data_IF_918464689151
#
_entry.id   IF_918464689151
#
_cell.length_a   1.000
_cell.length_b   1.000
_cell.length_c   1.000
_cell.angle_alpha   90.00
_cell.angle_beta   90.00
_cell.angle_gamma   90.00
#
_symmetry.space_group_name_H-M   'P 1'
#
loop_
_entity.id
_entity.type
_entity.pdbx_description
1 polymer ?
#
# COMPACT_ATOMS: atom_id res chain seq x y z
N UNK A 1 -6.75 -9.41 -6.91
CA UNK A 1 -5.80 -9.74 -5.99
C UNK A 1 -4.79 -8.43 -6.74
N UNK A 2 -4.16 -7.50 -6.16
CA UNK A 2 -3.21 -6.91 -6.80
C UNK A 2 -2.06 -6.96 -5.88
N UNK A 3 -0.79 -7.25 -6.60
CA UNK A 3 0.55 -7.63 -5.89
C UNK A 3 1.33 -6.47 -5.81
N UNK A 4 1.32 -6.85 -4.00
CA UNK A 4 2.60 -5.21 -4.20
C UNK A 4 3.42 -5.17 -4.49
N UNK A 5 3.78 -3.51 -5.24
CA UNK A 5 5.27 -3.51 -6.10
C UNK A 5 5.80 -2.55 -5.44
N UNK A 6 7.12 -2.73 -5.23
CA UNK A 6 8.10 -1.51 -5.20
C UNK A 6 9.21 -1.64 -5.66
N UNK A 7 9.69 -0.15 -6.39
CA UNK A 7 10.62 0.17 -7.21
C UNK A 7 11.57 0.59 -6.70
N UNK A 8 13.36 -0.07 -6.80
CA UNK A 8 14.42 0.40 -6.34
C UNK A 8 14.97 0.38 -6.78
N UNK A 9 16.02 1.63 -6.35
CA UNK A 9 17.15 2.46 -7.22
C UNK A 9 18.03 2.18 -6.29
N UNK A 10 18.62 0.94 -6.45
CA UNK A 10 20.09 0.45 -5.65
C UNK A 10 21.73 1.16 -6.42
N UNK A 11 22.17 1.11 -5.68
CA UNK A 11 23.73 1.71 -5.65
C UNK A 11 23.67 3.56 -5.77
N UNK A 12 22.99 3.73 -4.79
CA UNK A 12 22.73 5.72 -4.72
C UNK A 12 24.27 6.11 -4.60
N UNK A 13 24.99 4.99 -3.66
CA UNK A 13 26.81 5.45 -3.64
C UNK A 13 27.47 6.16 -4.39
N UNK A 14 27.10 5.19 -5.41
CA UNK A 14 27.44 5.79 -6.77
C UNK A 14 26.75 7.16 -7.79
N UNK A 15 26.91 7.72 -6.99
CA UNK A 15 26.38 9.02 -7.22
C UNK A 15 27.30 9.60 -8.70
N UNK A 16 27.80 9.57 -8.51
CA UNK A 16 29.09 10.28 -9.60
C UNK A 16 29.15 9.52 -11.15
N UNK A 17 28.25 8.15 -10.99
CA UNK A 17 28.68 7.62 -11.79
C UNK A 17 26.57 7.16 -11.71
N UNK A 18 25.91 8.21 -11.47
CA UNK A 18 24.18 7.92 -11.76
C UNK A 18 23.87 7.77 -13.08
N UNK A 19 23.33 7.43 -13.52
CA UNK A 19 22.57 6.96 -14.89
C UNK A 19 20.87 7.52 -15.41
N UNK A 20 20.46 7.41 -13.73
CA UNK A 20 18.89 7.34 -13.83
C UNK A 20 18.84 8.36 -12.42
N UNK A 21 17.92 9.37 -13.37
CA UNK A 21 17.75 10.50 -11.88
C UNK A 21 16.71 9.80 -11.06
N UNK A 22 16.96 10.42 -10.23
CA UNK A 22 16.18 10.22 -9.09
C UNK A 22 14.29 10.57 -8.98
N UNK A 23 14.09 11.49 -10.08
CA UNK A 23 12.63 11.39 -10.37
C UNK A 23 12.64 10.68 -11.69
N UNK A 24 13.17 10.15 -12.81
CA UNK A 24 12.31 9.52 -13.39
C UNK A 24 12.30 8.00 -12.58
N UNK A 25 12.59 7.56 -11.73
CA UNK A 25 12.35 6.65 -10.88
C UNK A 25 11.00 6.91 -9.97
N UNK A 26 10.59 8.17 -9.12
CA UNK A 26 9.73 8.67 -9.00
C UNK A 26 8.56 8.63 -9.80
N UNK A 27 8.80 9.10 -11.07
CA UNK A 27 7.72 8.67 -12.32
C UNK A 27 7.26 7.96 -12.46
N UNK A 28 8.30 6.73 -12.50
CA UNK A 28 7.80 5.69 -12.93
C UNK A 28 7.01 4.86 -11.91
N UNK A 29 7.48 5.26 -10.64
CA UNK A 29 6.46 4.56 -9.41
C UNK A 29 4.91 5.13 -9.57
N UNK A 30 5.06 6.33 -9.49
CA UNK A 30 3.56 7.31 -10.13
C UNK A 30 2.78 6.34 -10.97
N UNK A 31 3.32 6.23 -12.37
CA UNK A 31 2.71 5.84 -13.43
C UNK A 31 2.02 4.45 -12.69
N UNK A 32 3.07 3.32 -12.08
CA UNK A 32 2.57 1.86 -11.56
C UNK A 32 1.94 1.58 -10.07
N UNK A 33 1.36 2.79 -9.82
CA UNK A 33 0.80 3.33 -8.55
C UNK A 33 1.54 2.28 -7.22
N UNK A 34 3.03 2.39 -7.23
CA UNK A 34 3.89 1.74 -6.24
C UNK A 34 4.93 2.57 -5.35
N UNK A 35 5.52 2.22 -4.42
CA UNK A 35 6.08 3.33 -3.87
C UNK A 35 7.87 2.58 -4.38
N UNK A 36 8.78 4.30 -4.07
CA UNK A 36 9.42 4.36 -4.82
C UNK A 36 10.92 4.51 -3.38
N UNK A 37 12.10 3.72 -3.24
CA UNK A 37 13.09 3.96 -3.24
C UNK A 37 14.51 4.51 -3.32
N UNK A 38 15.66 4.74 -2.90
CA UNK A 38 16.72 4.98 -3.68
C UNK A 38 17.47 3.79 -2.12
N UNK A 39 18.37 3.33 -2.42
CA UNK A 39 19.33 2.53 -1.37
C UNK A 39 20.41 2.48 -1.91
N UNK A 40 21.56 2.20 -0.69
CA UNK A 40 22.53 1.50 -1.46
C UNK A 40 22.96 0.22 -0.44
N UNK A 41 23.10 -0.68 -1.11
CA UNK A 41 23.16 -2.09 -0.35
C UNK A 41 24.54 -2.12 -0.08
N UNK A 42 25.58 -1.38 -0.44
CA UNK A 42 26.85 -1.36 -0.15
C UNK A 42 27.40 -0.40 1.08
N UNK A 43 26.52 0.64 1.57
CA UNK A 43 26.61 1.39 2.83
C UNK A 43 26.05 0.76 3.95
N UNK A 44 24.83 1.01 4.51
CA UNK A 44 24.23 0.81 5.48
C UNK A 44 23.25 -0.08 5.15
N UNK A 45 22.40 -0.75 6.41
CA UNK A 45 21.38 -1.34 5.85
C UNK A 45 20.05 -0.62 5.95
N UNK A 46 20.31 0.57 6.79
CA UNK A 46 19.31 0.85 7.35
C UNK A 46 17.99 1.17 6.30
N UNK A 47 18.39 1.95 5.47
CA UNK A 47 17.60 2.35 3.73
C UNK A 47 17.14 1.55 3.35
N UNK A 48 17.88 0.13 3.55
CA UNK A 48 17.18 -1.29 2.81
C UNK A 48 16.03 -1.62 3.57
N UNK A 49 16.27 -2.02 5.09
CA UNK A 49 15.47 -2.30 6.22
C UNK A 49 14.19 -1.28 5.79
N UNK A 50 14.02 -0.38 6.12
CA UNK A 50 13.11 1.19 5.57
C UNK A 50 12.46 0.61 4.52
N UNK A 51 13.07 0.74 3.27
CA UNK A 51 12.57 -0.27 2.27
C UNK A 51 11.41 -1.36 2.40
N UNK A 52 12.13 -2.36 3.58
CA UNK A 52 11.32 -3.81 3.43
C UNK A 52 10.19 -3.75 4.31
N UNK A 53 10.08 -2.78 5.53
CA UNK A 53 9.08 -2.26 6.23
C UNK A 53 8.11 -1.62 5.36
N UNK A 54 7.81 -0.70 4.45
CA UNK A 54 7.17 -0.34 3.86
C UNK A 54 6.11 -1.34 3.06
N UNK A 55 7.52 -1.97 2.07
CA UNK A 55 6.49 -2.92 1.58
C UNK A 55 5.72 -4.31 2.30
N UNK A 56 6.24 -4.38 3.10
CA UNK A 56 5.66 -5.01 4.54
C UNK A 56 4.22 -4.32 4.93
N UNK A 57 4.17 -3.23 4.74
CA UNK A 57 2.72 -2.60 5.27
C UNK A 57 1.80 -2.45 4.50
N UNK A 58 2.21 -2.40 2.66
CA UNK A 58 1.36 -2.72 1.78
C UNK A 58 0.77 -3.83 1.70
N UNK A 59 1.32 -4.70 2.14
CA UNK A 59 1.46 -6.36 1.92
C UNK A 59 -0.18 -6.47 3.08
N UNK A 60 0.11 -5.81 4.46
CA UNK A 60 -0.76 -6.07 5.71
C UNK A 60 -2.01 -5.48 4.85
N UNK A 61 -1.93 -3.96 4.36
CA UNK A 61 -3.29 -3.15 3.51
C UNK A 61 -3.56 -3.64 2.76
N UNK A 62 -3.04 -4.59 1.88
CA UNK A 62 -3.91 -5.36 0.72
C UNK A 62 -4.39 -6.79 1.28
N UNK A 63 -3.89 -7.68 2.38
CA UNK A 63 -4.71 -8.08 2.50
C UNK A 63 -5.96 -8.24 3.78
N UNK A 64 -5.97 -6.76 4.04
CA UNK A 64 -7.06 -6.01 5.12
C UNK A 64 -8.23 -5.87 3.69
N UNK A 65 -8.13 -5.18 2.78
CA UNK A 65 -8.73 -5.12 1.92
C UNK A 65 -9.84 -6.66 0.83
N UNK A 66 -9.01 -7.25 0.95
CA UNK A 66 -9.34 -8.83 0.71
C UNK A 66 -10.52 -9.10 2.42
N UNK A 67 -10.41 -8.81 3.43
CA UNK A 67 -11.00 -9.24 4.69
C UNK A 67 -12.25 -8.65 5.01
N UNK A 68 -12.81 -8.02 3.77
CA UNK A 68 -14.07 -7.33 4.36
C UNK A 68 -15.28 -8.02 2.97
N UNK A 69 -15.82 -8.88 3.49
CA UNK A 69 -16.98 -9.23 3.05
C UNK A 69 -18.26 -8.43 4.38
N UNK A 70 -19.12 -7.64 4.25
CA UNK A 70 -20.27 -7.52 4.54
C UNK A 70 -20.94 -7.48 6.21
N UNK A 71 -20.38 -5.89 6.91
CA UNK A 71 -20.90 -5.77 7.93
C UNK A 71 -21.95 -4.64 8.02
N UNK A 72 -23.04 -4.68 6.73
CA UNK A 72 -23.87 -4.06 6.45
C UNK A 72 -25.38 -4.90 6.85
N UNK A 73 -25.51 -6.14 7.52
CA UNK A 73 -26.77 -6.81 7.92
C UNK A 73 -27.34 -6.28 8.89
N UNK A 74 -27.10 -4.71 9.72
CA UNK A 74 -27.70 -4.41 11.13
C UNK A 74 -28.77 -3.54 10.93
N UNK A 75 -28.62 -2.09 9.65
CA UNK A 75 -30.01 -1.84 9.94
C UNK A 75 -31.41 -2.21 9.34
N UNK A 76 -31.65 -3.44 8.42
CA UNK A 76 -32.75 -3.83 8.13
C UNK A 76 -33.58 -4.12 8.92
N UNK A 77 -33.31 -4.80 9.89
CA UNK A 77 -34.46 -5.46 11.20
C UNK A 77 -34.88 -4.69 12.06
N UNK A 78 -34.70 -3.83 12.12
CA UNK A 78 -35.15 -2.42 12.95
C UNK A 78 -36.26 -1.78 12.71
N UNK A 79 -36.48 -1.10 11.34
CA UNK A 79 -37.28 -0.63 10.98
C UNK A 79 -38.93 -1.78 10.68
N UNK A 80 -38.33 -2.82 10.47
CA UNK A 80 -39.67 -3.72 10.07
C UNK A 80 -40.30 -4.02 11.72
N UNK A 81 -39.78 -4.01 12.61
CA UNK A 81 -40.21 -3.68 13.94
C UNK A 81 -40.86 -2.74 14.03
N UNK A 82 -40.94 -1.37 13.40
CA UNK A 82 -41.74 -0.15 13.94
C UNK A 82 -42.51 -0.05 13.40
N UNK A 83 -43.02 -0.89 12.05
CA UNK A 83 -44.05 -0.59 11.23
C UNK A 83 -45.13 -0.90 11.99
N UNK A 84 -45.08 -2.82 12.25
CA UNK A 84 -46.07 -3.60 13.00
C UNK A 84 -47.07 -2.93 14.10
N UNK A 85 -46.26 -1.76 14.98
CA UNK A 85 -46.93 -0.95 16.28
C UNK A 85 -48.02 -0.15 15.91
N UNK A 86 -48.92 -0.22 15.03
CA UNK A 86 -49.85 0.93 14.85
C UNK A 86 -50.84 0.13 14.03
N UNK A 87 -51.48 -0.91 14.45
CA UNK A 87 -53.22 -0.59 13.69
C UNK A 87 -53.91 -1.67 15.25
N UNK A 88 -55.57 -1.28 15.24
CA UNK A 88 -56.32 -1.78 15.98
C UNK A 88 -55.94 -1.85 17.06
#
# INVERSE_FOLDING_TARGET
DKVPIVIVGNKRDLHHRRTVLSEEGRLLALNMDCLFYEVSAAENYDSVLTMFHGLMERIKEAKLTIKRPQRFKGIVKSMSAVFTRRRT
#
